data_IF_681988235402
#
_entry.id   IF_681988235402
#
_cell.length_a   1.000
_cell.length_b   1.000
_cell.length_c   1.000
_cell.angle_alpha   90.00
_cell.angle_beta   90.00
_cell.angle_gamma   90.00
#
_symmetry.space_group_name_H-M   'P 1'
#
loop_
_entity.id
_entity.type
_entity.pdbx_description
1 polymer ?
#
# COMPACT_ATOMS: atom_id res chain seq x y z
N UNK A 1 -11.53 23.93 9.81
CA UNK A 1 -11.88 22.37 9.89
C UNK A 1 -11.75 21.38 10.62
N UNK A 2 -12.57 20.76 11.43
CA UNK A 2 -12.76 20.24 12.54
C UNK A 2 -11.71 19.22 11.48
N UNK A 3 -10.37 18.32 11.91
CA UNK A 3 -9.60 17.93 12.02
C UNK A 3 -9.62 16.16 12.51
N UNK A 4 -9.25 14.43 12.14
CA UNK A 4 -9.54 13.95 13.23
C UNK A 4 -7.66 13.54 12.89
N UNK A 5 -7.66 14.00 15.15
CA UNK A 5 -6.26 13.23 15.04
C UNK A 5 -5.95 12.16 15.10
N UNK A 6 -4.30 11.84 14.94
CA UNK A 6 -3.90 10.51 14.38
C UNK A 6 -2.55 10.65 14.94
N UNK A 7 -1.97 9.38 14.85
CA UNK A 7 -0.79 8.91 15.89
C UNK A 7 0.57 7.86 14.60
N UNK A 8 1.42 8.15 14.27
CA UNK A 8 2.12 7.10 13.83
C UNK A 8 2.91 6.31 14.45
N UNK A 9 3.10 5.07 14.77
CA UNK A 9 3.71 4.02 15.37
C UNK A 9 4.92 3.42 14.10
N UNK A 10 6.34 4.04 14.48
CA UNK A 10 7.25 3.51 13.83
C UNK A 10 8.00 4.79 12.83
N UNK A 11 9.38 5.12 13.52
CA UNK A 11 10.14 6.06 13.46
C UNK A 11 11.04 6.23 12.31
N UNK A 12 11.31 4.74 11.53
CA UNK A 12 11.88 4.46 10.14
C UNK A 12 11.31 5.47 9.35
N UNK A 13 12.11 4.71 7.91
CA UNK A 13 11.69 5.74 6.50
C UNK A 13 10.13 5.56 6.06
N UNK A 14 9.68 4.74 6.31
CA UNK A 14 8.01 4.41 6.09
C UNK A 14 7.29 5.75 6.74
N UNK A 15 7.77 6.19 8.28
CA UNK A 15 6.79 6.44 9.66
C UNK A 15 7.55 8.02 9.41
N UNK A 16 8.55 8.41 9.02
CA UNK A 16 8.70 9.88 8.64
C UNK A 16 8.09 9.99 7.42
N UNK A 17 8.65 9.39 6.19
CA UNK A 17 7.90 9.57 4.70
C UNK A 17 6.36 9.89 5.35
N UNK A 18 5.69 9.49 5.97
CA UNK A 18 4.13 10.11 5.78
C UNK A 18 3.99 10.54 6.60
N UNK A 19 4.44 10.79 7.49
CA UNK A 19 4.44 12.11 8.64
C UNK A 19 4.66 13.13 7.90
N UNK A 20 5.88 13.46 6.91
CA UNK A 20 6.17 14.33 6.12
C UNK A 20 4.95 15.05 4.71
N UNK A 21 4.29 13.93 4.52
CA UNK A 21 3.26 13.83 3.87
C UNK A 21 1.83 14.64 4.24
N UNK A 22 1.68 14.16 5.73
CA UNK A 22 0.44 14.73 6.19
C UNK A 22 1.12 15.60 6.93
N UNK A 23 2.10 16.14 7.28
CA UNK A 23 2.19 17.63 7.44
C UNK A 23 2.59 18.52 6.38
N UNK A 24 2.74 18.34 5.15
CA UNK A 24 3.09 18.76 3.67
C UNK A 24 1.68 19.29 2.79
N UNK A 25 0.63 18.23 3.15
CA UNK A 25 -0.77 18.11 2.43
C UNK A 25 -1.82 18.07 3.19
N UNK A 26 -1.90 18.67 4.46
CA UNK A 26 -2.81 18.79 5.20
C UNK A 26 -4.11 18.63 4.83
N UNK A 27 -5.15 17.72 5.28
CA UNK A 27 -6.85 17.30 4.97
C UNK A 27 -7.23 17.37 5.78
N UNK A 28 -8.18 16.33 6.46
CA UNK A 28 -8.68 15.88 7.43
C UNK A 28 -7.95 15.38 8.27
N UNK A 29 -7.16 15.14 8.29
CA UNK A 29 -5.96 14.84 9.17
C UNK A 29 -5.10 15.47 9.87
N UNK A 30 -4.58 16.13 11.44
CA UNK A 30 -4.10 16.50 12.75
C UNK A 30 -3.08 15.28 12.88
N UNK A 31 -2.04 15.61 12.39
CA UNK A 31 -0.60 14.28 13.28
C UNK A 31 -0.57 15.17 14.81
N UNK A 32 -0.96 13.83 15.71
CA UNK A 32 -0.83 14.16 17.39
C UNK A 32 0.68 13.80 17.51
N UNK A 33 0.99 12.72 17.26
CA UNK A 33 1.92 12.38 17.43
C UNK A 33 3.18 11.14 16.99
N UNK A 34 4.07 10.98 17.00
CA UNK A 34 4.85 10.04 16.11
C UNK A 34 5.92 9.21 17.30
N UNK A 35 5.56 8.09 17.14
CA UNK A 35 6.28 7.09 17.98
C UNK A 35 7.66 5.97 17.79
N UNK A 36 8.17 5.87 18.44
CA UNK A 36 9.68 5.25 18.39
C UNK A 36 9.56 3.81 19.49
N UNK A 37 10.78 3.34 19.67
CA UNK A 37 11.56 3.00 20.02
C UNK A 37 12.98 3.00 20.92
N UNK A 38 13.60 3.41 19.82
CA UNK A 38 14.97 4.17 20.44
C UNK A 38 14.66 5.90 19.93
N UNK A 39 15.69 6.39 21.40
CA UNK A 39 15.40 7.90 21.28
C UNK A 39 16.60 8.88 20.21
N UNK A 40 17.53 7.95 20.02
CA UNK A 40 17.93 8.52 19.02
C UNK A 40 17.58 8.79 17.24
N UNK A 41 16.51 7.88 17.43
CA UNK A 41 16.05 7.87 16.26
C UNK A 41 16.07 9.31 15.57
N UNK A 42 16.48 9.68 14.03
CA UNK A 42 16.46 10.16 12.86
C UNK A 42 14.86 10.98 12.84
N UNK A 43 13.97 10.08 12.75
CA UNK A 43 12.44 10.16 12.84
C UNK A 43 11.73 10.69 13.28
N UNK A 44 12.12 10.32 14.80
CA UNK A 44 11.72 11.31 15.82
C UNK A 44 12.06 12.66 15.96
N UNK A 45 13.56 12.87 15.92
CA UNK A 45 14.52 14.66 15.95
C UNK A 45 13.64 15.17 14.50
N UNK A 46 13.62 14.43 13.71
CA UNK A 46 12.50 15.14 12.66
C UNK A 46 11.02 15.67 13.07
N UNK A 47 10.17 14.64 13.60
CA UNK A 47 9.08 15.00 14.12
C UNK A 47 9.17 16.34 15.24
N UNK A 48 10.19 16.31 15.88
CA UNK A 48 10.26 17.39 17.06
C UNK A 48 10.42 18.47 16.47
N UNK A 49 11.74 18.34 15.33
CA UNK A 49 11.83 20.13 14.57
C UNK A 49 10.28 20.39 13.56
N UNK A 50 9.56 19.61 13.02
CA UNK A 50 8.39 20.17 13.21
C UNK A 50 6.85 20.43 13.99
N UNK A 51 7.45 19.95 15.52
CA UNK A 51 6.37 20.33 16.53
C UNK A 51 5.61 19.47 16.16
N UNK A 52 5.21 18.30 16.30
CA UNK A 52 5.13 17.26 16.44
C UNK A 52 5.24 16.27 17.64
N UNK A 53 4.67 15.99 18.92
CA UNK A 53 4.90 14.90 20.17
C UNK A 53 5.34 14.10 19.51
N UNK A 54 6.61 13.70 20.75
CA UNK A 54 7.05 12.43 19.97
C UNK A 54 7.07 11.31 21.61
N UNK A 55 7.20 10.51 21.62
CA UNK A 55 7.57 9.39 22.59
C UNK A 55 8.54 8.18 21.96
N UNK A 56 9.91 7.57 22.62
CA UNK A 56 10.50 6.52 22.09
C UNK A 56 9.86 5.26 22.98
N UNK A 57 8.98 5.38 23.77
CA UNK A 57 8.40 4.20 25.19
C UNK A 57 7.97 3.27 24.13
N UNK A 58 7.51 3.37 22.31
CA UNK A 58 6.84 2.62 21.92
C UNK A 58 4.63 2.93 22.21
N UNK A 59 4.27 1.89 21.65
CA UNK A 59 3.04 1.81 22.32
C UNK A 59 2.18 2.53 23.55
N UNK A 60 2.98 1.93 25.18
CA UNK A 60 3.00 2.39 26.30
C UNK A 60 3.12 3.57 26.32
N UNK A 61 4.16 4.22 25.68
CA UNK A 61 4.07 5.79 25.76
C UNK A 61 3.60 6.85 24.71
N UNK A 62 2.92 6.35 23.92
CA UNK A 62 1.67 6.53 23.18
C UNK A 62 0.47 6.55 24.28
N UNK A 63 0.12 5.60 24.80
CA UNK A 63 -0.99 5.58 25.48
C UNK A 63 -0.97 6.53 26.95
N UNK A 64 -0.02 6.83 27.43
CA UNK A 64 0.59 7.62 28.36
C UNK A 64 0.43 9.10 28.11
N UNK A 65 0.04 9.71 27.10
CA UNK A 65 0.22 10.97 26.31
C UNK A 65 -1.39 11.71 26.56
N UNK A 66 -1.16 12.88 26.88
CA UNK A 66 -2.31 13.66 27.50
C UNK A 66 -3.30 13.46 26.14
N UNK A 67 -2.80 13.81 24.73
CA UNK A 67 -3.54 13.73 23.81
C UNK A 67 -3.79 12.20 22.99
N UNK A 68 -3.52 11.18 23.51
CA UNK A 68 -4.05 9.93 23.13
C UNK A 68 -5.39 9.85 23.01
N UNK A 69 -6.28 10.37 24.35
CA UNK A 69 -7.54 9.86 24.16
C UNK A 69 -8.20 10.76 22.65
N UNK A 70 -8.03 11.67 22.21
CA UNK A 70 -8.21 12.27 21.16
C UNK A 70 -8.02 11.62 19.39
N UNK A 71 -6.66 10.83 20.04
CA UNK A 71 -5.94 10.39 18.66
C UNK A 71 -7.27 9.28 17.88
N UNK A 72 -7.80 9.12 17.14
CA UNK A 72 -8.52 8.27 16.57
C UNK A 72 -8.58 7.87 15.32
N UNK A 73 -7.40 7.58 14.70
CA UNK A 73 -6.30 6.48 13.79
C UNK A 73 -5.16 6.43 14.35
N UNK A 74 -4.58 5.32 13.78
CA UNK A 74 -3.27 4.69 14.33
C UNK A 74 -2.59 4.81 12.88
N UNK A 75 -1.40 4.61 12.61
CA UNK A 75 -0.79 4.58 11.40
C UNK A 75 0.38 3.51 11.92
N UNK A 76 0.50 2.02 11.70
CA UNK A 76 1.26 1.60 12.46
C UNK A 76 2.49 0.87 11.42
N UNK A 77 3.42 1.60 11.41
CA UNK A 77 4.39 1.37 10.29
C UNK A 77 6.12 0.60 10.93
N UNK A 78 5.49 -0.17 12.09
CA UNK A 78 6.78 -1.00 12.48
C UNK A 78 6.81 -2.24 11.55
N UNK A 79 6.97 -3.27 12.82
CA UNK A 79 7.17 -4.65 12.21
C UNK A 79 5.94 -5.70 12.40
N UNK A 80 6.09 -6.48 11.65
CA UNK A 80 4.75 -7.74 12.01
C UNK A 80 4.67 -8.66 13.26
N UNK A 81 5.93 -8.13 14.05
CA UNK A 81 5.82 -8.78 15.42
C UNK A 81 4.91 -8.30 16.38
N UNK A 82 5.87 -6.41 15.88
CA UNK A 82 5.16 -5.62 16.84
C UNK A 82 3.75 -4.83 16.77
N UNK A 83 3.20 -5.22 15.35
CA UNK A 83 1.92 -4.76 15.12
C UNK A 83 0.47 -5.83 15.62
N UNK A 84 1.54 -7.53 15.73
CA UNK A 84 0.55 -8.42 16.46
C UNK A 84 0.26 -7.81 17.69
N UNK A 85 1.27 -7.65 18.54
CA UNK A 85 0.96 -6.77 20.20
C UNK A 85 -0.11 -5.48 20.23
N UNK A 86 -0.30 -4.81 19.04
CA UNK A 86 -0.42 -3.34 19.14
C UNK A 86 -2.07 -3.22 18.79
N UNK A 87 -2.26 -4.22 17.94
CA UNK A 87 -3.30 -4.71 17.57
C UNK A 87 -4.47 -4.67 18.54
N UNK A 88 -4.51 -5.68 19.47
CA UNK A 88 -5.51 -5.72 20.26
C UNK A 88 -5.85 -4.95 21.32
N UNK A 89 -4.50 -4.28 21.75
CA UNK A 89 -4.94 -2.94 22.68
C UNK A 89 -5.05 -1.42 21.87
N UNK A 90 -4.74 -1.54 20.59
CA UNK A 90 -5.71 -0.01 19.76
C UNK A 90 -6.94 -0.77 19.50
N UNK A 91 -7.58 -1.59 19.31
CA UNK A 91 -8.52 -1.82 19.47
C UNK A 91 -9.37 -2.33 20.24
N UNK A 92 -9.14 -2.50 21.67
CA UNK A 92 -9.31 -2.20 22.92
C UNK A 92 -9.45 -0.72 23.55
N UNK A 93 -9.07 0.32 22.92
CA UNK A 93 -8.72 1.59 23.23
C UNK A 93 -9.98 1.95 22.38
N UNK A 94 -10.24 1.41 20.84
CA UNK A 94 -11.19 2.18 19.98
C UNK A 94 -10.34 3.08 18.79
N UNK A 95 -9.42 2.51 18.70
CA UNK A 95 -8.59 3.31 17.65
C UNK A 95 -9.13 2.79 16.45
N UNK A 96 -8.95 3.53 15.33
CA UNK A 96 -8.76 2.89 14.01
C UNK A 96 -8.19 2.68 13.22
N UNK A 97 -6.96 1.38 12.98
CA UNK A 97 -5.63 1.26 12.10
C UNK A 97 -5.68 1.00 11.07
N UNK A 98 -4.56 1.71 10.18
CA UNK A 98 -4.17 1.42 9.68
C UNK A 98 -2.54 1.19 9.48
N UNK A 99 -2.85 -0.63 9.13
CA UNK A 99 -1.42 -1.56 9.32
C UNK A 99 -0.97 -1.28 7.75
N UNK A 100 0.73 -0.83 8.14
CA UNK A 100 1.37 -1.09 6.83
C UNK A 100 2.63 -1.83 7.31
N UNK A 101 2.35 -2.93 7.93
CA UNK A 101 3.58 -3.87 7.95
C UNK A 101 2.37 -5.23 7.38
N UNK A 102 3.78 -6.04 7.33
CA UNK A 102 3.32 -7.61 6.66
C UNK A 102 2.44 -8.47 7.55
N UNK A 103 2.13 -8.25 9.16
CA UNK A 103 1.36 -8.76 9.68
C UNK A 103 -0.40 -9.51 8.86
N UNK A 104 -0.94 -8.59 7.79
CA UNK A 104 -1.56 -9.06 7.77
C UNK A 104 -3.18 -9.79 8.29
N UNK A 105 -3.14 -8.56 9.48
CA UNK A 105 -4.37 -9.12 10.61
C UNK A 105 -5.89 -8.43 10.23
N UNK A 106 -5.54 -7.35 10.03
CA UNK A 106 -6.90 -6.94 9.31
C UNK A 106 -7.00 -7.03 7.75
N UNK A 107 -8.10 -7.00 6.86
CA UNK A 107 -8.51 -6.96 5.85
C UNK A 107 -7.57 -6.05 4.65
N UNK A 108 -7.26 -6.51 3.47
CA UNK A 108 -6.31 -5.97 2.79
C UNK A 108 -7.17 -5.09 2.27
N UNK A 109 -6.44 -3.80 1.94
CA UNK A 109 -7.29 -2.74 1.46
C UNK A 109 -6.13 -1.94 0.18
N UNK A 110 -6.71 -1.52 -0.64
CA UNK A 110 -5.90 -0.90 -1.59
C UNK A 110 -6.99 0.15 -2.07
N UNK A 111 -6.64 1.31 -2.04
CA UNK A 111 -7.73 2.53 -2.05
C UNK A 111 -8.56 2.40 -3.36
N UNK A 112 -8.08 2.57 -4.27
CA UNK A 112 -8.92 2.22 -5.52
C UNK A 112 -9.84 1.49 -5.97
N UNK A 113 -9.96 0.27 -5.04
CA UNK A 113 -10.26 -1.33 -5.95
C UNK A 113 -11.75 -1.49 -4.36
N UNK A 114 -11.39 -1.46 -3.51
CA UNK A 114 -11.81 -1.92 -2.20
C UNK A 114 -11.98 -1.70 -0.95
N UNK A 115 -10.97 -0.08 -0.84
CA UNK A 115 -11.25 0.25 0.64
C UNK A 115 -12.29 0.77 1.10
N UNK A 116 -13.53 1.28 0.29
CA UNK A 116 -14.81 1.69 0.71
C UNK A 116 -15.75 0.46 1.56
N UNK A 117 -15.40 -0.71 1.27
CA UNK A 117 -15.91 -1.79 1.96
C UNK A 117 -15.27 -2.18 3.18
N UNK A 118 -14.19 -1.50 3.20
CA UNK A 118 -13.83 -1.93 4.79
C UNK A 118 -13.48 -0.33 5.51
N UNK A 119 -14.05 0.51 5.49
CA UNK A 119 -13.95 1.76 6.34
C UNK A 119 -14.82 1.50 7.41
N UNK A 120 -15.09 0.98 8.52
CA UNK A 120 -15.48 -0.08 9.71
C UNK A 120 -14.93 -0.87 9.93
N UNK A 121 -14.02 -1.05 9.67
CA UNK A 121 -13.28 -2.04 9.84
C UNK A 121 -11.61 -1.68 10.71
N UNK A 122 -11.77 -2.21 12.00
CA UNK A 122 -10.88 -1.83 13.14
C UNK A 122 -9.65 -1.83 12.51
N UNK A 123 -9.24 -2.63 11.90
CA UNK A 123 -7.78 -2.02 11.23
C UNK A 123 -8.08 -2.95 9.91
N UNK A 124 -7.21 -2.20 8.80
CA UNK A 124 -6.71 -2.26 7.73
C UNK A 124 -5.81 -2.38 7.24
N UNK A 125 -5.17 -3.71 6.59
CA UNK A 125 -4.09 -3.79 6.21
C UNK A 125 -3.56 -3.18 4.73
N UNK A 126 -2.40 -2.53 4.49
CA UNK A 126 -2.10 -2.07 3.07
C UNK A 126 -1.09 -2.82 2.61
N UNK A 127 -1.85 -3.98 2.91
CA UNK A 127 -1.06 -5.51 1.50
C UNK A 127 0.63 -5.17 1.83
N UNK A 128 1.32 -4.83 0.46
CA UNK A 128 2.69 -4.68 0.39
C UNK A 128 3.17 -3.31 -0.55
N UNK A 129 4.29 -2.94 -0.98
CA UNK A 129 4.54 -1.73 -1.94
C UNK A 129 4.23 -1.92 -2.84
N UNK A 130 4.98 -3.35 -3.26
CA UNK A 130 4.24 -4.36 -4.84
C UNK A 130 2.91 -4.35 -4.71
N UNK A 131 2.07 -4.85 -4.07
CA UNK A 131 0.89 -4.95 -4.03
C UNK A 131 0.19 -3.68 -4.22
N UNK A 132 0.19 -2.32 -3.44
CA UNK A 132 -0.47 -1.17 -3.72
C UNK A 132 0.01 -0.97 -5.28
N UNK A 133 0.71 -0.93 -6.04
CA UNK A 133 1.61 -0.67 -7.35
C UNK A 133 0.72 -1.84 -8.32
N UNK A 134 0.16 -3.00 -7.92
CA UNK A 134 0.08 -3.70 -9.16
C UNK A 134 -1.44 -4.23 -9.05
N UNK A 135 -1.75 -4.26 -7.79
CA UNK A 135 -3.12 -4.88 -7.44
C UNK A 135 -4.02 -4.24 -8.72
N UNK A 136 -4.22 -2.50 -8.33
CA UNK A 136 -5.04 -2.02 -8.99
C UNK A 136 -5.32 -1.81 -10.65
N UNK A 137 -3.73 -2.89 -11.18
CA UNK A 137 -4.02 -3.53 -12.59
C UNK A 137 -4.73 -4.61 -12.72
N UNK A 138 -4.53 -5.34 -11.88
CA UNK A 138 -4.97 -6.64 -12.02
C UNK A 138 -6.42 -6.52 -11.45
N UNK A 139 -7.23 -5.77 -10.68
CA UNK A 139 -8.67 -5.29 -10.57
C UNK A 139 -9.35 -5.00 -11.77
N UNK A 140 -8.30 -3.90 -12.60
CA UNK A 140 -8.52 -3.63 -13.34
C UNK A 140 -9.05 -4.28 -14.71
N UNK A 141 -8.51 -5.34 -14.89
CA UNK A 141 -8.60 -6.26 -16.02
C UNK A 141 -9.79 -7.33 -15.14
N UNK A 142 -9.80 -7.41 -14.16
CA UNK A 142 -11.13 -8.32 -13.30
C UNK A 142 -12.11 -7.76 -13.10
N UNK A 143 -12.07 -6.29 -13.43
CA UNK A 143 -13.44 -5.37 -13.36
C UNK A 143 -14.33 -5.65 -14.94
N UNK A 144 -13.66 -6.54 -16.08
CA UNK A 144 -14.23 -6.41 -17.30
C UNK A 144 -13.78 -7.58 -18.07
N UNK A 145 -13.18 -9.03 -17.38
CA UNK A 145 -12.86 -9.79 -17.84
C UNK A 145 -12.44 -10.92 -16.78
N UNK A 146 -12.54 -12.25 -16.98
CA UNK A 146 -12.57 -13.33 -15.82
C UNK A 146 -10.50 -13.67 -15.74
N UNK A 147 -10.41 -13.35 -14.48
CA UNK A 147 -8.99 -13.40 -14.20
C UNK A 147 -8.34 -14.93 -13.94
N UNK A 148 -8.36 -15.74 -14.65
CA UNK A 148 -7.50 -17.30 -14.78
C UNK A 148 -6.59 -17.44 -13.55
N UNK A 149 -5.11 -16.14 -14.44
CA UNK A 149 -3.64 -16.12 -13.20
C UNK A 149 -3.33 -15.14 -13.58
N UNK A 150 -3.16 -14.37 -12.61
CA UNK A 150 -2.17 -13.43 -12.23
C UNK A 150 -0.99 -13.24 -12.25
N UNK A 151 0.03 -12.62 -12.47
CA UNK A 151 1.22 -12.84 -11.46
C UNK A 151 2.25 -11.27 -11.91
N UNK A 152 2.86 -10.65 -10.60
CA UNK A 152 3.50 -9.40 -10.45
C UNK A 152 5.28 -9.51 -10.39
N UNK A 153 5.34 -8.72 -10.92
CA UNK A 153 6.85 -8.48 -10.73
C UNK A 153 7.27 -7.01 -10.67
N UNK A 154 7.71 -6.98 -9.10
CA UNK A 154 7.48 -5.47 -8.53
C UNK A 154 9.39 -5.41 -8.42
N UNK A 155 10.11 -4.80 -9.14
CA UNK A 155 11.59 -4.43 -9.26
C UNK A 155 11.68 -3.03 -8.67
N UNK A 156 12.47 -3.32 -7.45
CA UNK A 156 12.55 -2.03 -5.91
C UNK A 156 14.29 -1.36 -6.63
N UNK A 157 14.55 0.07 -6.18
CA UNK A 157 15.82 -0.11 -5.60
C UNK A 157 16.82 -1.08 -4.70
N UNK A 158 17.53 -1.62 -4.85
CA UNK A 158 18.28 -1.82 -3.67
C UNK A 158 18.19 -1.12 -2.71
N UNK A 159 18.98 -0.10 -2.47
CA UNK A 159 19.04 1.46 -1.57
C UNK A 159 17.62 1.61 -1.00
N UNK A 160 16.29 1.23 -1.79
CA UNK A 160 14.87 1.54 -1.10
C UNK A 160 14.31 0.46 -0.22
N UNK A 161 14.90 -0.81 -0.54
CA UNK A 161 14.24 -1.71 0.03
C UNK A 161 15.51 -2.10 2.00
N UNK A 162 14.60 -1.60 2.61
CA UNK A 162 15.38 -1.34 4.43
C UNK A 162 15.20 -2.99 4.71
N UNK A 163 16.18 -3.51 6.05
CA UNK A 163 16.15 -4.39 6.63
C UNK A 163 14.97 -4.89 6.95
N UNK A 164 13.70 -4.62 7.16
CA UNK A 164 12.65 -5.62 7.34
C UNK A 164 11.99 -6.04 5.54
N UNK A 165 11.97 -5.27 4.54
CA UNK A 165 11.97 -5.79 3.21
C UNK A 165 12.67 -7.19 3.35
N UNK A 166 14.24 -6.48 3.56
CA UNK A 166 15.21 -7.92 3.32
C UNK A 166 15.31 -9.39 3.97
N UNK A 167 14.38 -8.81 5.27
CA UNK A 167 14.09 -10.20 6.23
C UNK A 167 12.84 -10.78 5.68
N UNK A 168 11.84 -10.45 5.55
CA UNK A 168 10.74 -11.06 5.12
C UNK A 168 10.29 -10.98 3.54
N UNK A 169 11.16 -11.32 2.89
CA UNK A 169 10.69 -11.47 1.27
C UNK A 169 9.83 -12.59 0.87
N UNK A 170 9.21 -13.76 1.69
CA UNK A 170 8.78 -14.65 1.65
C UNK A 170 7.28 -14.36 2.00
N UNK A 171 7.31 -13.60 3.31
CA UNK A 171 6.20 -12.99 3.50
C UNK A 171 5.45 -11.85 2.35
N UNK A 172 5.95 -11.33 2.50
CA UNK A 172 5.98 -10.07 0.51
C UNK A 172 5.50 -10.68 -0.16
N UNK A 173 5.73 -12.13 -0.39
CA UNK A 173 5.39 -12.62 -1.90
C UNK A 173 4.49 -13.16 -1.70
N UNK A 174 3.81 -13.77 -0.66
CA UNK A 174 2.81 -14.80 0.02
C UNK A 174 1.48 -13.72 0.08
N UNK A 175 1.60 -12.62 0.94
CA UNK A 175 0.98 -11.38 1.20
C UNK A 175 0.02 -11.12 -0.05
N UNK A 176 1.38 -10.63 -1.13
CA UNK A 176 1.02 -10.01 -2.53
C UNK A 176 0.02 -10.97 -3.28
N UNK A 177 0.61 -12.42 -3.29
CA UNK A 177 -0.13 -13.22 -4.32
C UNK A 177 -1.55 -13.81 -3.75
N UNK A 178 -1.19 -13.59 -2.11
CA UNK A 178 -2.99 -13.32 -1.80
C UNK A 178 -3.63 -12.34 -2.51
N UNK A 179 -3.47 -11.31 -1.49
CA UNK A 179 -4.15 -10.07 -2.11
C UNK A 179 -4.18 -9.77 -3.25
N UNK A 180 -3.54 -9.91 -4.79
CA UNK A 180 -3.77 -10.59 -6.25
C UNK A 180 -5.08 -11.19 -6.42
N UNK A 181 -5.32 -12.25 -5.63
CA UNK A 181 -6.76 -13.10 -5.31
C UNK A 181 -7.91 -12.25 -4.70
N UNK A 182 -7.49 -11.86 -3.61
CA UNK A 182 -8.87 -11.16 -2.68
C UNK A 182 -9.08 -10.43 -2.98
N UNK A 183 -8.18 -9.27 -3.65
CA UNK A 183 -8.72 -7.98 -4.26
C UNK A 183 -8.72 -7.56 -5.30
N UNK A 184 -7.46 -8.34 -5.98
CA UNK A 184 -6.85 -8.25 -7.61
C UNK A 184 -8.26 -8.68 -8.54
N UNK A 185 -8.96 -9.90 -7.51
CA UNK A 185 -10.02 -10.67 -8.24
C UNK A 185 -9.55 -12.06 -9.23
N UNK A 186 -8.40 -12.11 -9.09
CA UNK A 186 -7.77 -13.44 -10.14
C UNK A 186 -8.14 -14.70 -9.60
N UNK A 187 -8.22 -15.80 -9.89
CA UNK A 187 -8.53 -17.17 -9.43
C UNK A 187 -7.22 -17.86 -8.52
N UNK A 188 -6.01 -17.34 -9.16
CA UNK A 188 -4.83 -17.44 -8.65
C UNK A 188 -3.70 -16.63 -9.15
N UNK A 189 -2.79 -16.00 -7.78
CA UNK A 189 -1.95 -14.74 -8.04
C UNK A 189 -0.42 -15.67 -8.09
N UNK A 190 0.40 -14.80 -8.32
CA UNK A 190 1.79 -15.05 -8.31
C UNK A 190 2.54 -13.58 -7.48
N UNK A 191 3.52 -13.51 -6.88
CA UNK A 191 4.21 -12.18 -6.73
C UNK A 191 5.98 -12.67 -6.92
N UNK A 192 6.44 -11.45 -7.31
CA UNK A 192 8.02 -11.98 -7.37
C UNK A 192 8.56 -10.56 -7.09
N UNK A 193 9.57 -10.17 -6.64
CA UNK A 193 10.28 -9.03 -5.75
C UNK A 193 11.55 -8.70 -6.57
N UNK A 194 12.40 -8.05 -7.40
CA UNK A 194 13.60 -7.99 -7.13
C UNK A 194 13.89 -6.44 -6.65
N UNK A 195 14.86 -6.70 -6.43
CA UNK A 195 16.01 -5.91 -5.23
C UNK A 195 17.07 -5.84 -6.16
N UNK A 196 16.80 -4.26 -7.02
CA UNK A 196 17.83 -4.12 -8.31
C UNK A 196 18.89 -3.17 -8.01
N UNK A 197 20.08 -3.54 -7.70
CA UNK A 197 21.69 -3.46 -7.54
C UNK A 197 21.99 -2.32 -8.25
N UNK A 198 21.09 -1.47 -9.67
CA UNK A 198 21.94 -0.78 -10.70
C UNK A 198 22.24 0.69 -9.69
N UNK A 199 23.05 1.38 -10.17
CA UNK A 199 23.77 2.63 -10.50
C UNK A 199 23.66 3.20 -11.41
N UNK A 200 23.52 4.54 -11.36
CA UNK A 200 22.27 5.46 -10.14
C UNK A 200 21.17 4.44 -10.03
N UNK A 201 20.76 4.44 -9.07
CA UNK A 201 19.26 3.68 -8.40
C UNK A 201 18.35 4.01 -9.25
N UNK A 202 17.34 2.84 -9.73
CA UNK A 202 16.55 3.41 -10.82
C UNK A 202 15.12 3.64 -9.70
N UNK A 203 14.06 4.74 -10.55
CA UNK A 203 12.69 4.26 -10.06
C UNK A 203 12.01 2.70 -10.00
N UNK A 204 11.21 2.65 -8.85
CA UNK A 204 10.17 1.34 -8.85
C UNK A 204 9.67 1.35 -10.18
N UNK A 205 9.76 -0.21 -11.02
CA UNK A 205 9.47 -0.54 -12.14
C UNK A 205 8.62 -2.04 -11.97
N UNK A 206 7.38 -2.00 -12.32
CA UNK A 206 6.72 -2.94 -11.54
C UNK A 206 6.17 -4.08 -13.44
N UNK A 207 5.94 -5.25 -13.70
CA UNK A 207 5.44 -5.72 -14.56
C UNK A 207 3.86 -6.65 -13.88
N UNK A 208 2.84 -6.27 -14.58
CA UNK A 208 1.66 -7.26 -14.35
C UNK A 208 1.52 -8.29 -15.69
N UNK A 209 1.31 -9.46 -15.62
CA UNK A 209 1.17 -10.46 -16.46
C UNK A 209 -0.66 -10.58 -15.97
N UNK A 210 -1.53 -10.48 -16.88
CA UNK A 210 -3.05 -11.21 -16.24
C UNK A 210 -3.42 -12.22 -17.37
N UNK A 211 -4.15 -13.49 -16.92
CA UNK A 211 -3.85 -13.88 -18.35
C UNK A 211 -5.78 -14.50 -18.17
N UNK A 212 -6.65 -13.65 -19.10
CA UNK A 212 -8.16 -13.46 -18.64
C UNK A 212 -8.81 -14.02 -20.04
N UNK A 213 -10.40 -14.12 -20.08
CA UNK A 213 -11.47 -14.42 -21.06
C UNK A 213 -12.20 -13.52 -20.79
N UNK A 214 -13.03 -13.31 -21.54
CA UNK A 214 -14.42 -12.76 -21.90
C UNK A 214 -14.62 -11.01 -22.33
N UNK A 215 -13.79 -10.53 -22.25
CA UNK A 215 -13.31 -9.25 -22.88
C UNK A 215 -12.65 -9.09 -23.65
N UNK A 216 -12.45 -8.22 -24.84
CA UNK A 216 -11.61 -7.53 -26.00
C UNK A 216 -10.45 -6.71 -25.17
N UNK A 217 -9.58 -6.44 -25.77
CA UNK A 217 -8.49 -6.12 -25.68
C UNK A 217 -8.73 -4.43 -26.03
N UNK A 218 -9.79 -3.63 -26.34
CA UNK A 218 -9.66 -2.16 -26.24
C UNK A 218 -10.54 -1.80 -24.72
N UNK A 219 -11.68 -2.62 -24.26
CA UNK A 219 -12.07 -3.23 -22.81
C UNK A 219 -11.39 -2.82 -21.97
N UNK A 220 -10.46 -3.72 -21.80
CA UNK A 220 -9.41 -4.12 -20.93
C UNK A 220 -8.63 -3.06 -20.92
N UNK A 221 -8.20 -2.07 -22.05
CA UNK A 221 -7.26 -1.10 -22.54
C UNK A 221 -7.78 0.46 -21.28
N UNK A 222 -9.46 0.52 -21.84
CA UNK A 222 -9.43 1.35 -21.25
C UNK A 222 -10.05 1.22 -19.67
N UNK A 223 -9.83 0.34 -18.98
CA UNK A 223 -10.58 -0.18 -17.57
C UNK A 223 -9.10 0.12 -17.09
N UNK A 224 -7.92 -0.39 -17.63
CA UNK A 224 -6.28 -0.58 -16.91
C UNK A 224 -5.85 1.28 -16.85
N UNK A 225 -6.14 2.25 -17.81
CA UNK A 225 -5.99 3.87 -18.11
C UNK A 225 -6.98 3.99 -17.26
N UNK A 226 -8.26 3.65 -16.61
CA UNK A 226 -9.01 4.82 -15.82
C UNK A 226 -8.81 4.13 -14.34
N UNK A 227 -7.44 3.20 -13.95
CA UNK A 227 -7.55 2.29 -13.01
C UNK A 227 -6.00 3.74 -12.51
N UNK A 228 -4.97 3.35 -13.33
CA UNK A 228 -4.15 4.42 -13.41
C UNK A 228 -4.74 6.02 -13.07
N UNK A 229 -5.46 6.31 -14.13
CA UNK A 229 -5.75 7.74 -13.56
C UNK A 229 -6.44 7.96 -11.71
N UNK A 230 -7.07 6.73 -11.38
CA UNK A 230 -7.38 6.89 -9.94
C UNK A 230 -6.16 6.67 -8.92
N UNK A 231 -5.56 5.82 -9.27
CA UNK A 231 -4.26 5.69 -8.50
C UNK A 231 -3.27 7.06 -8.64
N UNK A 232 -2.86 7.55 -9.58
CA UNK A 232 -2.29 9.28 -10.20
C UNK A 232 -3.29 10.51 -8.90
N UNK A 233 -4.36 10.03 -8.21
CA UNK A 233 -5.19 10.59 -7.35
C UNK A 233 -4.11 11.15 -5.92
N UNK A 234 -3.45 10.03 -5.62
CA UNK A 234 -2.98 10.18 -4.28
C UNK A 234 -1.46 9.44 -4.65
N UNK A 235 -1.09 9.23 -5.66
CA UNK A 235 -0.16 8.65 -6.19
C UNK A 235 0.83 9.56 -7.59
N UNK A 236 1.53 10.76 -7.56
CA UNK A 236 0.99 11.25 -9.17
C UNK A 236 2.28 10.98 -9.92
N UNK A 237 3.41 10.38 -9.57
CA UNK A 237 4.48 9.62 -9.85
C UNK A 237 3.89 8.32 -10.62
N UNK A 238 2.89 7.13 -10.69
CA UNK A 238 2.14 6.42 -11.23
C UNK A 238 1.71 6.55 -12.29
N UNK A 239 2.31 5.47 -13.20
CA UNK A 239 2.15 5.70 -14.80
C UNK A 239 2.19 4.16 -15.16
N UNK A 240 1.86 4.22 -16.61
CA UNK A 240 2.27 2.76 -17.22
C UNK A 240 3.16 3.48 -18.83
N UNK A 241 4.62 2.60 -17.98
CA UNK A 241 5.98 2.58 -18.91
C UNK A 241 5.44 3.02 -20.79
N UNK A 242 5.26 2.25 -20.88
CA UNK A 242 4.21 1.92 -22.37
C UNK A 242 2.78 1.68 -22.31
N UNK A 243 2.36 1.40 -23.82
CA UNK A 243 1.15 0.66 -24.14
C UNK A 243 1.04 -0.73 -23.33
N UNK A 244 -0.29 -0.52 -22.93
CA UNK A 244 -0.85 -2.46 -22.62
C UNK A 244 -0.14 -3.09 -24.15
N UNK A 245 0.17 -4.64 -23.60
CA UNK A 245 0.15 -5.35 -24.74
C UNK A 245 -0.61 -6.39 -24.17
N UNK A 246 -1.00 -7.23 -25.79
CA UNK A 246 -1.92 -8.31 -25.18
C UNK A 246 -1.16 -9.50 -26.72
N UNK A 247 -1.06 -10.89 -26.09
CA UNK A 247 -0.94 -11.96 -26.96
C UNK A 247 -2.30 -12.78 -26.43
N UNK A 248 -2.57 -13.27 -28.13
CA UNK A 248 -4.17 -14.24 -27.59
C UNK A 248 -3.69 -15.82 -27.47
N UNK A 249 -3.87 -16.78 -26.65
CA UNK A 249 -3.78 -18.40 -26.83
C UNK A 249 -5.02 -18.68 -26.91
N UNK A 250 -5.08 -19.65 -27.98
CA UNK A 250 -6.20 -19.79 -28.69
C UNK A 250 -5.92 -21.66 -28.39
N UNK A 251 -7.30 -22.64 -28.71
CA UNK A 251 -6.76 -24.05 -28.22
C UNK A 251 -6.05 -24.93 -29.26
N UNK A 252 -5.45 -24.36 -30.09
CA UNK A 252 -4.28 -24.75 -31.31
C UNK A 252 -2.49 -24.59 -30.87
N UNK A 253 -2.90 -23.46 -29.69
CA UNK A 253 -1.72 -22.26 -29.16
C UNK A 253 -1.93 -22.48 -27.40
N UNK A 254 -2.26 -23.36 -27.08
CA UNK A 254 -2.68 -22.41 -25.37
C UNK A 254 -1.40 -22.28 -24.42
N UNK A 255 -1.60 -22.02 -23.56
CA UNK A 255 -0.36 -21.35 -22.69
C UNK A 255 -0.57 -22.17 -21.85
N UNK A 256 0.91 -22.87 -21.24
CA UNK A 256 1.09 -24.05 -20.14
C UNK A 256 1.93 -23.28 -19.09
N UNK A 257 1.27 -23.27 -18.38
CA UNK A 257 2.01 -22.38 -16.84
C UNK A 257 2.46 -23.62 -15.64
N UNK A 258 3.60 -23.75 -15.50
CA UNK A 258 3.73 -25.05 -14.77
C UNK A 258 3.35 -25.23 -13.43
N UNK A 259 2.58 -25.84 -13.37
CA UNK A 259 2.37 -26.53 -11.76
C UNK A 259 0.65 -25.85 -11.71
N UNK A 260 0.04 -24.49 -12.54
CA UNK A 260 -0.97 -24.17 -12.61
C UNK A 260 -2.04 -24.49 -13.62
N UNK A 261 -1.54 -25.01 -14.72
CA UNK A 261 -2.26 -25.76 -15.61
C UNK A 261 -2.41 -24.74 -16.77
N UNK A 262 -3.06 -25.56 -17.96
CA UNK A 262 -3.37 -24.97 -19.51
C UNK A 262 -3.76 -24.07 -19.70
N UNK A 263 -4.34 -23.08 -20.30
CA UNK A 263 -4.81 -21.77 -20.65
C UNK A 263 -5.14 -21.10 -21.85
N UNK A 264 -6.48 -20.91 -21.97
CA UNK A 264 -6.94 -19.93 -23.70
C UNK A 264 -7.31 -18.55 -23.15
N UNK A 265 -7.14 -17.83 -23.86
CA UNK A 265 -7.57 -16.33 -24.07
C UNK A 265 -6.69 -15.32 -23.88
N UNK A 266 -6.98 -14.67 -23.27
CA UNK A 266 -5.44 -13.36 -23.35
C UNK A 266 -4.88 -12.73 -22.49
N UNK A 267 -3.45 -12.72 -22.60
CA UNK A 267 -2.43 -12.39 -21.84
C UNK A 267 -2.16 -10.76 -21.70
N UNK A 268 -2.73 -10.23 -21.04
CA UNK A 268 -2.46 -8.62 -21.16
C UNK A 268 -1.08 -8.52 -20.09
N UNK A 269 -0.45 -7.55 -20.61
CA UNK A 269 1.30 -7.26 -20.11
C UNK A 269 1.01 -5.93 -19.82
N UNK A 270 1.15 -5.25 -18.35
CA UNK A 270 1.07 -4.00 -18.23
C UNK A 270 2.75 -3.68 -17.37
N UNK A 271 2.75 -2.45 -18.06
CA UNK A 271 4.27 -2.05 -17.18
C UNK A 271 4.47 -0.91 -16.88
N UNK A 272 4.75 -0.73 -15.51
CA UNK A 272 4.33 0.59 -14.47
C UNK A 272 5.70 1.16 -14.00
N UNK A 273 5.97 2.59 -13.43
CA UNK A 273 6.94 3.04 -13.03
C UNK A 273 6.04 3.55 -12.21
N UNK A 274 6.77 3.75 -11.03
CA UNK A 274 6.08 4.47 -9.95
C UNK A 274 7.47 5.56 -9.72
N UNK A 275 7.17 6.87 -9.47
CA UNK A 275 8.16 7.86 -9.28
C UNK A 275 8.20 8.52 -7.88
N UNK A 276 8.21 8.06 -6.89
CA UNK A 276 8.87 8.29 -5.34
C UNK A 276 8.41 10.40 -5.72
N UNK A 277 7.35 10.74 -4.89
CA UNK A 277 7.19 12.57 -4.43
C UNK A 277 8.63 12.96 -4.04
N UNK A 278 9.15 12.81 -3.32
CA UNK A 278 10.45 13.08 -2.70
C UNK A 278 10.39 14.39 -1.29
N UNK A 279 8.80 14.08 -1.21
CA UNK A 279 8.73 14.68 0.43
C UNK A 279 9.78 14.17 1.44
N UNK A 280 10.27 13.28 1.45
CA UNK A 280 11.32 12.96 2.56
C UNK A 280 12.15 11.99 1.83
N UNK A 281 11.97 11.07 1.22
CA UNK A 281 12.52 10.00 0.48
C UNK A 281 12.91 10.69 -0.76
N UNK A 282 14.41 10.07 -1.55
CA UNK A 282 14.29 10.33 -2.91
C UNK A 282 13.41 9.52 -3.95
N UNK A 283 13.08 10.00 -4.93
CA UNK A 283 12.71 9.89 -6.15
C UNK A 283 12.57 8.50 -6.56
N UNK A 284 13.76 7.88 -6.69
CA UNK A 284 14.01 6.41 -6.65
C UNK A 284 13.02 5.74 -6.49
N UNK A 285 12.63 5.71 -4.50
CA UNK A 285 11.76 5.10 -3.49
C UNK A 285 10.51 5.15 -3.78
N UNK A 286 10.06 5.08 -4.97
CA UNK A 286 8.82 4.74 -5.57
C UNK A 286 7.75 4.01 -4.89
N UNK A 287 8.58 2.63 -4.07
CA UNK A 287 7.80 1.73 -3.65
C UNK A 287 7.36 2.13 -1.78
N UNK A 288 8.47 2.81 -1.29
CA UNK A 288 8.29 3.35 0.19
C UNK A 288 7.11 4.42 -0.76
N UNK A 289 7.19 5.29 -1.26
CA UNK A 289 5.95 6.81 -1.89
C UNK A 289 5.02 6.11 -1.54
N UNK A 290 4.78 5.30 -2.72
CA UNK A 290 3.11 4.91 -3.09
C UNK A 290 2.39 4.33 -1.85
N UNK A 291 3.30 3.34 -0.72
CA UNK A 291 2.90 2.75 0.32
C UNK A 291 2.08 3.67 1.49
N UNK A 292 2.95 4.69 1.77
CA UNK A 292 2.97 5.82 2.55
C UNK A 292 1.88 6.93 1.61
N UNK A 293 1.33 7.02 0.56
CA UNK A 293 0.54 7.31 -0.31
C UNK A 293 -1.12 6.93 -0.03
N UNK A 294 -0.83 5.48 -0.52
CA UNK A 294 -1.88 4.54 -0.12
C UNK A 294 -2.39 4.91 0.94
N UNK A 295 -1.73 4.76 2.47
CA UNK A 295 -1.88 4.85 3.71
C UNK A 295 -2.41 6.03 3.97
N UNK A 296 -2.13 7.29 3.47
CA UNK A 296 -2.47 8.56 3.64
C UNK A 296 -3.53 8.98 2.91
N UNK A 297 -4.10 8.55 1.58
CA UNK A 297 -5.42 8.45 1.22
C UNK A 297 -6.23 7.21 2.11
N UNK A 298 -6.13 6.25 2.26
CA UNK A 298 -6.64 4.90 3.27
C UNK A 298 -7.30 6.45 5.06
N UNK A 299 -6.21 7.13 5.54
CA UNK A 299 -6.38 7.52 6.56
C UNK A 299 -7.33 8.70 6.56
N UNK A 300 -7.15 9.72 4.77
CA UNK A 300 -8.17 10.69 4.86
C UNK A 300 -9.63 10.41 4.56
N UNK A 301 -9.68 9.08 3.99
CA UNK A 301 -10.65 8.33 3.84
C UNK A 301 -11.62 8.10 5.18
N UNK A 302 -11.29 7.10 5.95
CA UNK A 302 -11.67 7.12 7.23
C UNK A 302 -11.46 8.15 8.41
N UNK A 303 -10.97 9.30 8.07
CA UNK A 303 -11.31 10.52 8.95
C UNK A 303 -12.78 11.60 8.39
N UNK A 304 -13.16 11.63 7.06
CA UNK A 304 -13.89 11.75 6.33
C UNK A 304 -15.56 10.70 7.29
N UNK A 305 -14.90 9.61 7.23
CA UNK A 305 -15.86 8.28 7.89
C UNK A 305 -16.31 8.78 9.37
N UNK A 306 -15.35 9.24 9.94
CA UNK A 306 -15.49 9.31 11.61
C UNK A 306 -15.80 11.32 11.43
N UNK A 307 -15.51 11.76 10.52
CA UNK A 307 -16.20 13.51 11.02
C UNK A 307 -17.93 13.22 10.75
N UNK A 308 -18.22 12.64 9.71
CA UNK A 308 -19.20 12.07 9.27
C UNK A 308 -20.21 11.73 10.14
N UNK A 309 -19.97 10.81 10.90
CA UNK A 309 -20.54 10.33 12.57
C UNK A 309 -20.58 11.05 13.45
N UNK A 310 -19.90 11.87 13.88
CA UNK A 310 -19.79 12.87 14.87
C UNK A 310 -20.34 13.97 14.43
N UNK A 311 -20.82 14.07 13.34
CA UNK A 311 -21.97 15.63 12.64
C UNK A 311 -23.60 14.42 12.72
N UNK A 312 -23.16 13.65 13.19
CA UNK A 312 -25.16 12.69 13.63
C UNK A 312 -25.10 12.57 14.81
N UNK A 313 -24.15 12.21 15.55
CA UNK A 313 -24.32 11.72 16.98
C UNK A 313 -24.50 13.11 17.79
#
# INVERSE_FOLDING_TARGET
MDQVKAAIIGSGNIGADLMMKLLKRPKNIALAAVVGIDPDSEGLALAQKHGVAVTHAGLEGLRAMATYPEVAIVFDATSAYAHRGHDPLLRADGKQIVDLTPAALGPFAVPPVNLEAHLDAPNVNMVTCGGQATIPMVAAVSQVARVHYAEIVASVASRSAGPGTRANIDEFTRTTARAIETVGGATQGKAIIILNPAEPPMIMRDTVFALSEGADEDVIHRSVEAMVAKVQTYVPGYRLKQAVQFERFGDNSPLTIPGRGVFTGVKTSIFLEVEGAGDYLPSYSGNLDIMTAAAKATGELLAVRILARRTAA
#
